data_IF_929906427461
#
_entry.id   IF_929906427461
#
_cell.length_a   1.000
_cell.length_b   1.000
_cell.length_c   1.000
_cell.angle_alpha   90.00
_cell.angle_beta   90.00
_cell.angle_gamma   90.00
#
_symmetry.space_group_name_H-M   'P 1'
#
loop_
_entity.id
_entity.type
_entity.pdbx_description
1 polymer ?
#
# COMPACT_ATOMS: atom_id res chain seq x y z
N UNK A 1 12.69 9.57 8.43
CA UNK A 1 12.36 9.83 9.93
C UNK A 1 12.62 9.06 11.04
N UNK A 2 13.01 9.50 12.14
CA UNK A 2 13.33 8.76 13.24
C UNK A 2 12.61 8.78 14.70
N UNK A 3 12.36 7.50 14.97
CA UNK A 3 11.39 7.74 16.27
C UNK A 3 10.08 8.80 15.76
N UNK A 4 9.83 8.84 14.41
CA UNK A 4 8.31 9.37 14.45
C UNK A 4 7.45 9.10 15.37
N UNK A 5 7.15 10.29 16.33
CA UNK A 5 5.62 10.46 16.93
C UNK A 5 4.52 10.69 16.62
N UNK A 6 3.70 9.39 15.71
CA UNK A 6 2.07 9.39 15.51
C UNK A 6 1.08 9.72 16.36
N UNK A 7 1.44 10.69 17.75
CA UNK A 7 0.55 10.59 18.71
C UNK A 7 -0.49 11.81 18.62
N UNK A 8 0.26 12.97 18.01
CA UNK A 8 -0.83 13.94 17.62
C UNK A 8 -2.04 13.49 16.19
N UNK A 9 -1.86 12.45 15.86
CA UNK A 9 -3.00 12.16 14.38
C UNK A 9 -4.30 11.71 15.35
N UNK A 10 -5.03 12.91 15.02
CA UNK A 10 -6.27 12.73 15.72
C UNK A 10 -6.77 11.13 15.72
N UNK A 11 -7.66 11.03 16.49
CA UNK A 11 -7.83 9.86 16.95
C UNK A 11 -9.05 9.25 15.72
N UNK A 12 -9.02 7.95 15.09
CA UNK A 12 -10.34 7.80 14.43
C UNK A 12 -11.29 7.18 15.30
N UNK A 13 -13.19 8.04 14.64
CA UNK A 13 -14.03 7.84 14.99
C UNK A 13 -14.23 6.31 15.78
N UNK A 14 -14.86 6.06 16.67
CA UNK A 14 -15.27 4.80 17.02
C UNK A 14 -16.33 4.36 16.37
N UNK A 15 -15.90 2.95 15.29
CA UNK A 15 -17.23 2.54 14.74
C UNK A 15 -17.20 1.26 14.86
N UNK A 16 -18.55 0.81 15.42
CA UNK A 16 -18.80 -0.90 15.73
C UNK A 16 -18.41 -1.42 14.42
N UNK A 17 -17.80 -2.29 14.44
CA UNK A 17 -17.70 -3.59 13.02
C UNK A 17 -18.31 -4.23 12.86
N UNK A 18 -19.72 -4.11 11.98
CA UNK A 18 -21.02 -4.99 11.84
C UNK A 18 -20.27 -6.31 10.42
N UNK A 19 -19.01 -6.81 9.88
CA UNK A 19 -18.51 -6.26 8.61
C UNK A 19 -17.12 -7.90 9.16
N UNK A 20 -17.22 -8.83 8.31
CA UNK A 20 -15.91 -9.40 8.75
C UNK A 20 -14.91 -8.98 8.08
N UNK A 21 -14.97 -7.65 7.30
CA UNK A 21 -13.89 -6.69 6.99
C UNK A 21 -13.14 -6.00 7.98
N UNK A 22 -12.17 -5.69 7.82
CA UNK A 22 -11.43 -4.59 8.46
C UNK A 22 -11.87 -3.08 8.40
N UNK A 23 -12.41 -2.53 8.99
CA UNK A 23 -12.39 -1.12 8.59
C UNK A 23 -11.24 -0.44 8.01
N UNK A 24 -11.82 0.53 7.02
CA UNK A 24 -10.98 1.39 6.10
C UNK A 24 -11.14 2.90 6.71
N UNK A 25 -10.09 3.35 7.44
CA UNK A 25 -9.83 4.06 7.79
C UNK A 25 -8.38 5.05 6.64
N UNK A 26 -9.01 6.13 6.51
CA UNK A 26 -7.85 7.17 5.51
C UNK A 26 -6.28 7.82 6.63
N UNK A 27 -5.51 7.21 5.58
CA UNK A 27 -3.98 7.88 6.28
C UNK A 27 -3.81 9.29 6.49
N UNK A 28 -3.41 9.24 7.69
CA UNK A 28 -3.65 11.03 8.20
C UNK A 28 -2.03 11.26 8.77
N UNK A 29 -1.06 10.77 9.07
CA UNK A 29 0.09 10.54 9.17
C UNK A 29 0.79 11.30 8.27
N UNK A 30 1.58 12.96 8.25
CA UNK A 30 1.73 13.35 7.17
C UNK A 30 3.27 12.81 5.87
N UNK A 31 4.05 11.75 6.52
CA UNK A 31 4.94 11.09 6.14
C UNK A 31 4.15 10.29 5.24
N UNK A 32 3.11 9.41 5.10
CA UNK A 32 2.47 8.60 4.21
C UNK A 32 1.64 9.47 3.25
N UNK A 33 1.14 10.38 3.74
CA UNK A 33 -0.09 11.45 2.87
C UNK A 33 0.75 11.78 1.41
N UNK A 34 2.07 12.49 1.58
CA UNK A 34 2.86 13.26 0.17
C UNK A 34 2.72 11.36 -0.85
N UNK A 35 2.58 12.22 -1.94
CA UNK A 35 2.17 11.29 -2.97
C UNK A 35 1.34 9.79 -2.85
N UNK A 36 0.44 10.05 -1.95
CA UNK A 36 0.03 8.64 -1.54
C UNK A 36 -0.86 7.79 -2.77
N UNK A 37 -0.90 8.58 -3.63
CA UNK A 37 -1.66 7.92 -4.61
C UNK A 37 -0.65 7.14 -5.79
N UNK A 38 0.31 6.86 -5.23
CA UNK A 38 1.01 6.41 -5.95
C UNK A 38 1.53 5.05 -5.45
N UNK A 39 1.48 4.81 -3.84
CA UNK A 39 1.25 3.50 -3.23
C UNK A 39 0.16 2.49 -3.34
N UNK A 40 -1.19 4.11 -2.88
CA UNK A 40 -2.35 3.56 -2.51
C UNK A 40 -3.60 3.21 -3.39
N UNK A 41 -3.21 3.77 -4.99
CA UNK A 41 -4.40 3.55 -6.03
C UNK A 41 -4.28 1.93 -6.62
N UNK A 42 -3.38 1.03 -6.33
CA UNK A 42 -3.54 -0.24 -6.73
C UNK A 42 -4.70 -1.30 -6.63
N UNK A 43 -5.23 -2.30 -7.49
CA UNK A 43 -6.70 -2.66 -6.98
C UNK A 43 -7.39 -1.66 -6.50
N UNK A 44 -8.62 -2.39 -6.01
CA UNK A 44 -10.18 -1.70 -5.89
C UNK A 44 -10.08 -1.91 -3.95
N UNK A 45 -11.04 -0.94 -3.74
CA UNK A 45 -11.16 -0.21 -2.47
C UNK A 45 -10.80 -1.46 -1.48
N UNK A 46 -11.62 -2.92 -1.51
CA UNK A 46 -11.57 -3.49 -0.25
C UNK A 46 -10.12 -4.64 -0.99
N UNK A 47 -9.99 -4.29 -2.20
CA UNK A 47 -8.47 -5.53 -2.78
C UNK A 47 -7.18 -4.57 -2.98
N UNK A 48 -6.87 -4.22 -1.89
CA UNK A 48 -5.35 -3.54 -1.74
C UNK A 48 -4.16 -4.15 -1.40
N UNK A 49 -3.26 -4.42 -2.28
CA UNK A 49 -1.40 -5.08 -1.70
C UNK A 49 -0.85 -4.07 -0.76
N UNK A 50 -1.26 -2.83 -0.75
CA UNK A 50 -0.43 -2.35 0.51
C UNK A 50 -1.34 -1.36 1.19
N UNK A 51 -1.23 -0.99 2.27
CA UNK A 51 -2.01 0.27 3.06
C UNK A 51 -1.17 0.13 4.24
N UNK A 52 -0.76 1.98 4.19
CA UNK A 52 0.38 2.35 4.58
C UNK A 52 0.07 2.50 6.81
N UNK A 53 -1.35 2.17 6.76
CA UNK A 53 -2.19 2.52 8.57
C UNK A 53 -1.74 0.93 9.37
N UNK A 54 -1.08 -0.18 8.33
CA UNK A 54 -1.02 -1.08 8.98
C UNK A 54 0.69 -0.71 10.18
N UNK A 55 1.30 -0.47 9.17
CA UNK A 55 2.40 0.07 9.58
C UNK A 55 2.52 0.54 10.88
N UNK A 56 3.25 0.22 12.14
CA UNK A 56 3.31 0.98 13.34
C UNK A 56 1.60 0.51 14.03
N UNK A 57 0.85 -0.41 13.63
CA UNK A 57 -0.77 -0.53 14.20
C UNK A 57 -0.77 -2.27 14.31
N UNK A 58 -0.88 -2.82 15.18
CA UNK A 58 -1.73 -4.12 15.47
C UNK A 58 -2.95 -4.02 16.25
N UNK A 59 -4.00 -4.78 16.03
CA UNK A 59 -5.23 -5.28 16.98
C UNK A 59 -5.62 -3.37 17.94
N UNK A 60 -5.40 -2.38 17.18
CA UNK A 60 -5.56 -1.10 17.70
C UNK A 60 -4.25 -0.85 18.65
N UNK A 61 -3.11 -1.48 18.87
CA UNK A 61 -2.57 -1.13 19.68
C UNK A 61 -1.19 -0.91 18.99
N UNK A 62 -0.62 0.79 19.20
CA UNK A 62 0.77 1.35 18.63
C UNK A 62 2.05 0.63 18.58
N UNK A 63 2.71 0.02 17.60
CA UNK A 63 3.65 -0.68 17.54
C UNK A 63 4.51 0.88 17.04
N UNK A 64 5.54 1.18 18.30
CA UNK A 64 6.74 2.44 17.78
C UNK A 64 7.25 1.81 16.42
N UNK A 65 7.45 2.68 16.07
CA UNK A 65 8.54 2.80 14.04
C UNK A 65 10.11 3.35 14.77
N UNK A 66 10.84 2.77 14.37
CA UNK A 66 12.27 3.08 14.87
C UNK A 66 12.99 4.33 13.92
N UNK A 67 12.77 3.50 12.81
CA UNK A 67 12.41 4.41 11.27
C UNK A 67 12.37 4.32 10.39
N UNK A 68 12.53 4.94 9.10
CA UNK A 68 11.72 5.16 8.12
C UNK A 68 12.15 6.12 7.10
N UNK A 69 12.68 5.69 5.31
CA UNK A 69 13.04 6.24 4.55
C UNK A 69 12.03 6.29 3.56
N UNK A 70 11.57 7.34 2.49
CA UNK A 70 10.41 7.27 1.43
C UNK A 70 11.00 8.87 0.48
N UNK A 71 11.60 8.19 -0.64
CA UNK A 71 11.61 9.04 -1.73
C UNK A 71 10.14 8.72 -2.76
N UNK A 72 9.74 9.74 -3.30
CA UNK A 72 8.99 9.27 -4.28
C UNK A 72 8.88 10.91 -4.98
N UNK A 73 8.26 10.72 -6.03
CA UNK A 73 8.48 11.70 -7.23
C UNK A 73 8.56 11.41 -8.86
N UNK A 74 8.81 12.27 -9.65
CA UNK A 74 8.22 12.07 -10.63
C UNK A 74 9.87 12.03 -11.44
N UNK A 75 10.25 10.58 -11.72
CA UNK A 75 11.90 11.05 -12.85
C UNK A 75 11.86 11.96 -14.54
N UNK A 76 10.61 11.93 -14.72
CA UNK A 76 10.35 12.61 -16.22
C UNK A 76 9.24 12.94 -16.22
N UNK A 77 8.71 12.96 -17.43
CA UNK A 77 7.19 13.36 -17.78
C UNK A 77 6.29 12.26 -17.56
N UNK A 78 6.83 11.07 -18.14
CA UNK A 78 5.89 9.67 -18.06
C UNK A 78 6.01 9.12 -16.90
N UNK A 79 7.31 9.07 -16.47
CA UNK A 79 7.41 7.80 -15.18
C UNK A 79 7.54 9.12 -13.92
N UNK A 80 6.83 8.17 -12.50
CA UNK A 80 6.49 7.94 -11.39
C UNK A 80 7.56 7.16 -10.68
N UNK A 81 7.85 7.16 -10.02
CA UNK A 81 8.70 6.36 -8.82
C UNK A 81 8.11 6.62 -7.14
N UNK A 82 8.13 5.56 -6.56
CA UNK A 82 8.15 5.74 -5.26
C UNK A 82 8.34 4.60 -4.37
N UNK A 83 9.64 4.88 -3.38
CA UNK A 83 9.84 4.03 -2.65
C UNK A 83 10.10 4.36 -1.06
N UNK A 84 9.91 3.21 -0.36
CA UNK A 84 9.49 3.61 1.22
C UNK A 84 10.33 2.03 1.59
N UNK A 85 10.72 2.59 2.72
CA UNK A 85 11.32 1.24 3.87
C UNK A 85 11.29 2.15 5.34
N UNK A 86 10.33 0.81 6.29
CA UNK A 86 9.79 1.26 6.93
C UNK A 86 11.00 0.23 8.41
N UNK A 87 10.96 0.51 9.61
CA UNK A 87 11.34 -0.43 10.55
C UNK A 87 10.36 -0.33 11.93
N UNK A 88 9.79 -1.13 12.12
CA UNK A 88 8.92 -1.21 13.62
C UNK A 88 9.80 -1.92 15.06
N UNK A 89 9.61 -1.48 15.99
CA UNK A 89 9.89 -2.13 17.35
C UNK A 89 9.13 -3.38 17.34
N UNK A 90 10.08 -4.34 18.03
CA UNK A 90 9.06 -5.56 18.62
C UNK A 90 8.63 -5.07 19.63
N UNK A 91 7.03 -5.90 20.04
CA UNK A 91 6.81 -5.71 21.43
C UNK A 91 6.74 -7.09 22.26
N UNK A 92 7.33 -7.81 23.19
CA UNK A 92 7.45 -8.66 23.60
C UNK A 92 5.87 -9.42 24.65
N UNK A 93 4.75 -8.13 25.25
CA UNK A 93 4.40 -8.46 25.47
C UNK A 93 3.05 -8.65 24.86
N UNK A 94 3.37 -8.46 23.45
CA UNK A 94 2.45 -9.27 22.41
C UNK A 94 2.59 -10.21 21.67
N UNK A 95 3.72 -10.88 22.08
CA UNK A 95 4.61 -11.81 21.36
C UNK A 95 5.17 -11.23 19.59
N UNK A 96 5.48 -9.95 19.66
CA UNK A 96 5.46 -9.37 18.29
C UNK A 96 6.94 -9.16 17.73
N UNK A 97 7.56 -9.83 17.11
CA UNK A 97 8.93 -9.78 16.92
C UNK A 97 8.85 -8.23 15.34
N UNK A 98 10.16 -7.75 15.57
CA UNK A 98 10.31 -6.01 15.09
C UNK A 98 10.09 -7.14 13.57
N UNK A 99 9.85 -5.46 12.63
CA UNK A 99 9.64 -6.41 11.44
C UNK A 99 9.74 -5.11 10.26
N UNK A 100 10.13 -4.97 9.03
CA UNK A 100 10.66 -4.38 7.98
C UNK A 100 9.65 -4.39 7.18
N UNK A 101 9.18 -3.41 6.72
CA UNK A 101 8.15 -2.52 5.35
C UNK A 101 9.08 -2.29 4.67
N UNK A 102 9.50 -2.98 3.33
CA UNK A 102 9.96 -2.02 1.64
C UNK A 102 8.89 -2.18 1.07
N UNK A 103 8.37 -1.04 0.11
CA UNK A 103 7.73 -0.78 -0.79
C UNK A 103 8.24 0.06 -1.84
N UNK A 104 7.95 -1.12 -3.48
CA UNK A 104 8.38 -0.09 -4.57
C UNK A 104 6.94 -0.04 -5.29
N UNK A 105 6.87 1.14 -5.48
CA UNK A 105 5.74 1.42 -6.98
C UNK A 105 6.24 2.66 -7.92
N UNK A 106 6.16 1.83 -8.77
CA UNK A 106 6.53 2.39 -10.40
C UNK A 106 4.78 3.07 -11.18
N UNK A 107 5.26 4.05 -11.69
CA UNK A 107 3.95 4.39 -12.90
C UNK A 107 5.00 4.94 -13.89
N UNK A 108 4.19 4.50 -15.29
CA UNK A 108 4.13 4.71 -16.70
C UNK A 108 2.92 5.65 -16.99
N UNK A 109 2.91 6.34 -16.97
CA UNK A 109 1.89 7.04 -17.97
C UNK A 109 2.23 6.89 -19.74
N UNK A 110 0.95 6.22 -20.28
CA UNK A 110 0.63 6.34 -21.41
C UNK A 110 0.06 6.81 -22.07
N UNK A 111 0.17 7.14 -23.10
CA UNK A 111 -0.96 8.23 -24.04
C UNK A 111 -0.96 9.42 -23.29
N UNK A 112 -1.89 10.14 -23.32
CA UNK A 112 -2.27 10.99 -22.29
C UNK A 112 -3.03 11.18 -20.91
N UNK A 113 -3.60 10.08 -20.77
CA UNK A 113 -4.67 9.63 -19.59
C UNK A 113 -4.80 8.76 -19.31
N UNK A 114 -3.91 7.35 -19.75
CA UNK A 114 -4.37 5.94 -19.73
C UNK A 114 -2.61 5.84 -18.58
N UNK A 115 -2.29 4.63 -17.76
CA UNK A 115 -1.01 4.45 -17.38
C UNK A 115 -1.15 2.88 -16.93
N UNK A 116 0.16 2.53 -17.06
CA UNK A 116 0.25 1.29 -16.02
C UNK A 116 1.16 1.31 -14.95
N UNK A 117 0.78 0.29 -13.89
CA UNK A 117 1.47 0.74 -12.49
C UNK A 117 2.49 -0.42 -12.00
N UNK A 118 3.08 -0.79 -11.30
CA UNK A 118 3.69 -1.80 -10.85
C UNK A 118 4.14 -1.28 -9.52
N UNK A 119 4.12 -2.19 -8.49
CA UNK A 119 4.14 -2.54 -7.01
C UNK A 119 4.80 -3.94 -6.28
N UNK A 120 5.75 -3.79 -5.52
CA UNK A 120 6.18 -4.69 -4.71
C UNK A 120 6.55 -4.19 -3.55
N UNK A 121 6.11 -5.38 -2.48
CA UNK A 121 5.72 -4.95 -1.07
C UNK A 121 6.69 -6.04 -0.70
N UNK A 122 7.11 -6.10 0.59
CA UNK A 122 7.90 -6.62 1.46
C UNK A 122 7.32 -6.46 2.51
N UNK A 123 7.40 -7.12 3.31
CA UNK A 123 7.06 -7.31 4.90
C UNK A 123 8.27 -8.44 5.51
N UNK A 124 8.68 -8.76 6.38
CA UNK A 124 9.94 -9.24 6.96
C UNK A 124 10.09 -9.19 8.28
N UNK A 125 9.73 -10.09 9.23
CA UNK A 125 10.01 -10.62 10.30
C UNK A 125 11.45 -10.62 10.80
N UNK A 126 12.14 -10.26 12.29
CA UNK A 126 12.72 -10.19 12.24
C UNK A 126 13.29 -11.37 13.70
N UNK A 127 14.00 -12.29 14.05
CA UNK A 127 14.39 -13.04 15.22
C UNK A 127 15.76 -12.85 15.38
N UNK A 128 16.17 -12.29 16.62
CA UNK A 128 17.17 -12.03 17.13
C UNK A 128 18.38 -11.44 16.16
N UNK A 129 17.41 -10.05 15.90
CA UNK A 129 18.64 -8.82 14.87
C UNK A 129 18.64 -10.06 13.41
N UNK A 130 18.29 -11.17 13.29
CA UNK A 130 18.34 -11.94 12.00
C UNK A 130 17.21 -12.31 11.09
N UNK A 131 17.11 -11.74 10.04
CA UNK A 131 15.56 -12.57 9.24
C UNK A 131 15.20 -13.73 9.23
N UNK A 132 14.38 -13.68 9.81
CA UNK A 132 13.20 -14.65 10.08
C UNK A 132 12.87 -15.10 8.46
N UNK A 133 13.34 -16.32 7.46
CA UNK A 133 13.28 -16.56 6.65
C UNK A 133 11.55 -17.42 6.92
N UNK A 134 11.06 -17.84 7.61
CA UNK A 134 10.08 -18.37 7.79
C UNK A 134 8.90 -17.36 8.39
N UNK A 135 9.16 -16.18 8.41
CA UNK A 135 7.92 -15.17 8.59
C UNK A 135 8.12 -13.82 7.73
N UNK A 136 7.19 -13.83 6.43
CA UNK A 136 7.45 -13.24 5.62
C UNK A 136 6.25 -12.90 4.73
N UNK A 137 5.63 -11.79 4.40
CA UNK A 137 4.72 -11.64 3.16
C UNK A 137 5.50 -10.89 1.95
N UNK A 138 5.18 -10.47 0.87
CA UNK A 138 5.77 -10.42 -0.28
C UNK A 138 4.49 -10.43 -0.90
N UNK A 139 4.14 -9.44 -1.92
CA UNK A 139 3.07 -8.86 -2.84
C UNK A 139 4.13 -8.05 -4.49
N UNK A 140 3.62 -8.65 -5.24
CA UNK A 140 3.91 -8.13 -6.23
C UNK A 140 2.60 -8.07 -7.24
N UNK A 141 2.15 -6.74 -7.84
CA UNK A 141 1.20 -6.11 -8.74
C UNK A 141 1.67 -5.45 -9.49
N UNK A 142 0.75 -5.63 -10.64
CA UNK A 142 0.42 -4.87 -11.76
C UNK A 142 -0.61 -3.81 -12.09
N UNK A 143 -1.13 -2.66 -12.34
CA UNK A 143 -2.44 -2.37 -12.62
C UNK A 143 -2.35 -1.47 -13.77
N UNK A 144 -3.10 -1.36 -14.56
CA UNK A 144 -3.86 -0.91 -15.70
C UNK A 144 -4.87 0.26 -15.80
N UNK A 145 -4.31 1.26 -15.42
CA UNK A 145 -5.63 2.63 -15.85
C UNK A 145 -6.00 2.84 -17.43
N UNK A 146 -7.26 2.86 -17.73
CA UNK A 146 -7.50 3.12 -19.03
C UNK A 146 -8.13 4.48 -18.89
N UNK A 147 -7.98 5.36 -19.75
CA UNK A 147 -8.73 6.28 -20.16
C UNK A 147 -8.64 7.40 -21.29
N UNK A 148 -9.69 7.15 -21.47
CA UNK A 148 -9.78 8.16 -23.20
C UNK A 148 -9.60 9.27 -23.17
N UNK A 149 -8.83 10.07 -24.02
CA UNK A 149 -8.40 11.70 -23.86
C UNK A 149 -9.69 12.28 -23.77
N UNK A 150 -10.98 11.91 -24.42
CA UNK A 150 -12.34 12.59 -24.39
C UNK A 150 -12.85 12.43 -22.95
N UNK A 151 -12.73 11.14 -22.04
CA UNK A 151 -13.07 10.67 -21.03
C UNK A 151 -14.28 10.07 -21.16
N UNK A 152 -14.76 9.79 -22.33
CA UNK A 152 -15.82 8.65 -22.57
C UNK A 152 -15.31 6.94 -22.31
N UNK A 153 -14.21 7.00 -22.30
CA UNK A 153 -13.68 5.33 -21.72
C UNK A 153 -12.76 5.40 -20.83
N UNK A 154 -13.39 4.90 -19.45
CA UNK A 154 -12.45 4.36 -18.25
C UNK A 154 -12.30 2.77 -18.27
N UNK A 155 -11.17 2.39 -17.75
CA UNK A 155 -11.23 0.99 -17.47
C UNK A 155 -10.17 0.97 -16.21
N UNK A 156 -10.00 -0.19 -15.68
CA UNK A 156 -9.05 -0.79 -15.13
C UNK A 156 -8.72 -2.40 -14.93
N UNK A 157 -7.54 -2.58 -15.06
CA UNK A 157 -7.47 -3.84 -14.95
C UNK A 157 -6.43 -4.23 -14.11
N UNK A 158 -5.87 -5.16 -12.87
CA UNK A 158 -5.38 -5.50 -12.09
C UNK A 158 -4.57 -7.24 -11.79
N UNK A 159 -3.75 -7.35 -11.56
CA UNK A 159 -3.30 -8.81 -10.96
C UNK A 159 -2.23 -8.34 -10.34
N UNK A 160 -2.37 -8.92 -9.04
CA UNK A 160 -1.81 -9.07 -8.03
C UNK A 160 -1.22 -10.44 -7.24
N UNK A 161 -0.20 -10.87 -6.72
CA UNK A 161 0.65 -11.99 -6.08
C UNK A 161 0.75 -12.11 -4.84
N UNK A 162 0.59 -12.62 -3.89
CA UNK A 162 0.94 -13.03 -2.48
C UNK A 162 1.65 -13.88 -2.63
N UNK A 163 3.14 -13.65 -1.51
CA UNK A 163 3.77 -15.26 -1.06
C UNK A 163 4.15 -14.83 0.27
N UNK A 164 3.82 -15.93 1.22
CA UNK A 164 3.92 -16.32 2.41
C UNK A 164 4.76 -17.81 2.83
N UNK A 165 5.49 -18.21 3.55
CA UNK A 165 6.15 -19.23 3.72
C UNK A 165 4.95 -20.65 3.73
N UNK A 166 3.55 -20.12 4.12
CA UNK A 166 2.79 -21.11 4.45
C UNK A 166 1.67 -21.20 2.87
N UNK A 167 1.72 -20.37 2.42
CA UNK A 167 0.55 -20.23 0.86
C UNK A 167 0.78 -18.86 0.24
N UNK A 168 0.40 -19.39 -1.11
CA UNK A 168 0.41 -18.35 -1.86
C UNK A 168 -0.49 -18.05 -2.51
N UNK A 169 -0.98 -16.87 -2.83
CA UNK A 169 -2.41 -16.60 -3.08
C UNK A 169 -2.55 -15.03 -4.25
N UNK A 170 -3.51 -15.15 -5.30
CA UNK A 170 -3.49 -14.24 -6.09
C UNK A 170 -5.14 -13.28 -6.38
N UNK A 171 -4.94 -12.35 -6.80
CA UNK A 171 -6.32 -11.41 -7.23
C UNK A 171 -5.90 -10.55 -8.49
N UNK A 172 -7.42 -10.28 -9.31
CA UNK A 172 -7.25 -9.97 -9.91
C UNK A 172 -9.19 -9.34 -10.52
N UNK A 173 -8.82 -8.48 -10.86
CA UNK A 173 -9.71 -8.41 -11.69
C UNK A 173 -10.23 -6.87 -12.50
N UNK A 174 -11.24 -6.72 -13.59
CA UNK A 174 -11.43 -5.87 -14.44
C UNK A 174 -12.69 -4.75 -13.75
N UNK A 175 -12.76 -3.90 -15.21
CA UNK A 175 -13.97 -3.29 -15.13
C UNK A 175 -13.90 -2.17 -16.32
N UNK A 176 -14.60 -2.24 -17.30
CA UNK A 176 -14.75 -1.14 -17.99
C UNK A 176 -16.34 -0.43 -18.64
N UNK A 177 -16.04 1.16 -18.12
CA UNK A 177 -17.23 1.83 -18.61
C UNK A 177 -17.07 2.98 -20.04
N UNK A 178 -18.16 2.82 -19.93
CA UNK A 178 -18.32 3.87 -21.86
C UNK A 178 -19.44 4.89 -21.53
N UNK A 179 -18.93 5.98 -21.39
CA UNK A 179 -20.19 7.01 -21.21
C UNK A 179 -20.77 8.09 -22.30
N UNK A 180 -21.25 7.91 -22.87
CA UNK A 180 -21.99 8.56 -23.74
C UNK A 180 -23.06 9.92 -23.15
N UNK A 181 -22.18 11.30 -23.66
CA UNK A 181 -23.42 12.75 -23.16
C UNK A 181 -24.63 12.20 -24.14
N UNK A 182 -25.43 11.98 -23.25
CA UNK A 182 -26.89 12.11 -23.80
C UNK A 182 -27.37 13.67 -23.59
N UNK A 183 -27.44 14.21 -25.07
CA UNK A 183 -27.76 15.67 -24.74
C UNK A 183 -29.35 15.81 -24.72
#
# INVERSE_FOLDING_TARGET
TVNPDFSNVEVDRQVTNLSRFSLYFPERRQFFIENSDLFGRFGFRKIRPFFSRRIGLYNGVKIPIIAGARLSGKLNKNWRIGLMNMQTEGMSELSLSPKNYSVGAFQRQIGESSNISAIVVNQQDFLNRKIDPNSFNRIVGIDYNLASSDGTVRGKLFYHHSFSPDFSDYSHASWLMYKTRTV
#
